data_IF_230463417569
#
_entry.id   IF_230463417569
#
_cell.length_a   1.000
_cell.length_b   1.000
_cell.length_c   1.000
_cell.angle_alpha   90.00
_cell.angle_beta   90.00
_cell.angle_gamma   90.00
#
_symmetry.space_group_name_H-M   'P 1'
#
loop_
_entity.id
_entity.type
_entity.pdbx_description
1 polymer ?
#
# COMPACT_ATOMS: atom_id res chain seq x y z
N UNK A 1 41.63 -2.54 -15.86
CA UNK A 1 40.67 -0.67 -16.09
C UNK A 1 40.28 -1.10 -17.05
N UNK A 2 40.07 -1.71 -18.49
CA UNK A 2 38.97 -1.38 -19.02
C UNK A 2 37.93 -2.76 -18.58
N UNK A 3 37.87 -3.73 -18.39
CA UNK A 3 37.35 -4.78 -17.40
C UNK A 3 36.56 -4.17 -16.38
N UNK A 4 36.74 -3.63 -15.71
CA UNK A 4 36.80 -2.82 -14.31
C UNK A 4 35.44 -1.68 -14.59
N UNK A 5 35.69 -1.17 -15.55
CA UNK A 5 34.60 -0.03 -16.06
C UNK A 5 33.79 -0.39 -16.86
N UNK A 6 33.69 -1.89 -17.48
CA UNK A 6 32.56 -2.36 -18.09
C UNK A 6 31.80 -3.05 -16.83
N UNK A 7 32.66 -3.65 -15.81
CA UNK A 7 31.64 -4.04 -14.85
C UNK A 7 30.82 -3.37 -13.92
N UNK A 8 31.26 -2.64 -13.54
CA UNK A 8 30.93 -1.70 -12.92
C UNK A 8 29.49 -0.55 -14.05
N UNK A 9 29.85 -0.49 -14.67
CA UNK A 9 28.69 -0.15 -15.80
C UNK A 9 27.42 -1.63 -15.74
N UNK A 10 27.85 -2.49 -16.52
CA UNK A 10 27.40 -3.59 -15.96
C UNK A 10 25.90 -3.92 -14.55
N UNK A 11 26.92 -3.49 -13.86
CA UNK A 11 26.09 -3.55 -12.07
C UNK A 11 24.95 -2.61 -12.17
N UNK A 12 25.68 -1.31 -12.67
CA UNK A 12 24.64 -0.11 -12.36
C UNK A 12 23.73 -0.36 -13.04
N UNK A 13 23.46 -0.84 -14.12
CA UNK A 13 22.23 -1.34 -14.87
C UNK A 13 21.56 -2.36 -14.54
N UNK A 14 21.84 -3.11 -14.00
CA UNK A 14 21.23 -4.20 -13.09
C UNK A 14 20.38 -3.54 -12.16
N UNK A 15 21.24 -2.86 -10.89
CA UNK A 15 20.90 -2.05 -9.51
C UNK A 15 19.48 -1.34 -10.55
N UNK A 16 19.61 -0.49 -11.06
CA UNK A 16 18.31 0.70 -11.88
C UNK A 16 17.63 -0.28 -12.24
N UNK A 17 17.58 -1.22 -13.07
CA UNK A 17 16.29 -2.62 -13.76
C UNK A 17 15.87 -3.03 -12.67
N UNK A 18 16.41 -3.11 -11.53
CA UNK A 18 15.88 -3.98 -10.27
C UNK A 18 14.81 -2.71 -9.80
N UNK A 19 15.45 -1.83 -9.01
CA UNK A 19 14.71 -0.53 -8.36
C UNK A 19 13.23 -0.33 -8.90
N UNK A 20 13.53 -0.21 -10.30
CA UNK A 20 12.81 -0.02 -11.06
C UNK A 20 10.88 -1.34 -10.92
N UNK A 21 11.79 -2.34 -11.29
CA UNK A 21 11.00 -3.64 -11.23
C UNK A 21 9.77 -3.63 -9.53
N UNK A 22 11.05 -3.37 -8.36
CA UNK A 22 10.23 -3.03 -7.44
C UNK A 22 9.95 -1.64 -6.86
N UNK A 23 10.21 -0.85 -7.59
CA UNK A 23 9.12 0.40 -7.91
C UNK A 23 7.36 -0.20 -8.76
N UNK A 24 7.49 -0.91 -9.40
CA UNK A 24 6.15 -1.37 -10.20
C UNK A 24 5.39 -2.26 -8.97
N UNK A 25 6.11 -3.06 -8.64
CA UNK A 25 5.68 -4.03 -7.59
C UNK A 25 4.89 -3.21 -6.33
N UNK A 26 5.82 -2.20 -6.15
CA UNK A 26 5.18 -1.25 -4.48
C UNK A 26 4.07 -0.79 -4.99
N UNK A 27 4.12 -0.04 -6.05
CA UNK A 27 3.03 0.66 -6.44
C UNK A 27 1.77 -0.12 -6.86
N UNK A 28 1.78 -1.10 -7.51
CA UNK A 28 0.86 -2.36 -7.61
C UNK A 28 0.46 -2.94 -6.41
N UNK A 29 1.26 -3.50 -5.53
CA UNK A 29 0.97 -3.67 -4.29
C UNK A 29 0.14 -2.64 -3.60
N UNK A 30 0.68 -1.23 -3.57
CA UNK A 30 -0.54 -0.18 -2.66
C UNK A 30 -2.09 -0.27 -3.11
N UNK A 31 -1.83 -0.15 -4.32
CA UNK A 31 -3.23 -0.05 -5.24
C UNK A 31 -4.34 -1.72 -4.54
N UNK A 32 -3.49 -2.73 -4.69
CA UNK A 32 -4.44 -4.12 -4.79
C UNK A 32 -5.07 -4.17 -2.91
N UNK A 33 -4.03 -3.53 -1.88
CA UNK A 33 -4.13 -3.60 -0.83
C UNK A 33 -5.57 -3.07 -0.30
N UNK A 34 -5.32 -1.35 -0.81
CA UNK A 34 -5.98 -0.34 -0.79
C UNK A 34 -7.63 -0.90 -1.30
N UNK A 35 -7.85 -1.15 -2.32
CA UNK A 35 -8.75 -1.65 -3.27
C UNK A 35 -9.43 -2.90 -2.53
N UNK A 36 -8.40 -4.10 -2.31
CA UNK A 36 -9.00 -5.32 -1.24
C UNK A 36 -9.60 -5.19 -0.27
N UNK A 37 -9.44 -4.45 0.85
CA UNK A 37 -9.88 -3.54 2.09
C UNK A 37 -11.55 -3.45 1.52
N UNK A 38 -11.14 -2.29 0.98
CA UNK A 38 -12.30 -0.86 1.25
C UNK A 38 -13.56 -1.54 -0.13
N UNK A 39 -13.15 -3.09 -0.83
CA UNK A 39 -14.12 -3.68 -1.59
C UNK A 39 -14.97 -4.56 -0.79
N UNK A 40 -14.80 -4.90 0.53
CA UNK A 40 -14.99 -5.32 1.87
C UNK A 40 -15.79 -4.56 2.63
N UNK A 41 -15.87 -3.56 2.68
CA UNK A 41 -16.67 -2.23 3.28
C UNK A 41 -17.96 -2.94 3.19
N UNK A 42 -18.85 -3.41 2.97
CA UNK A 42 -20.29 -4.19 2.81
C UNK A 42 -20.38 -4.70 3.87
N UNK A 43 -19.61 -5.50 4.05
CA UNK A 43 -20.07 -6.68 4.47
C UNK A 43 -19.18 -6.64 6.28
N UNK A 44 -18.18 -5.10 6.31
CA UNK A 44 -17.90 -4.76 7.92
C UNK A 44 -19.03 -4.00 8.27
N UNK A 45 -19.65 -3.77 7.16
CA UNK A 45 -21.22 -2.47 7.56
C UNK A 45 -21.84 -3.72 8.30
N UNK A 46 -22.48 -4.65 7.59
CA UNK A 46 -22.96 -5.49 7.62
C UNK A 46 -22.72 -6.35 9.31
N UNK A 47 -21.78 -7.11 9.18
CA UNK A 47 -20.96 -7.23 10.58
C UNK A 47 -20.58 -6.52 11.73
N UNK A 48 -20.73 -5.47 11.82
CA UNK A 48 -21.46 -4.36 12.80
C UNK A 48 -22.06 -3.60 12.61
N UNK A 49 -23.38 -3.71 12.04
CA UNK A 49 -24.55 -3.53 11.73
C UNK A 49 -24.52 -1.55 11.96
N UNK A 50 -23.39 -1.32 11.09
CA UNK A 50 -23.08 -0.09 10.16
C UNK A 50 -24.40 0.79 10.01
N UNK A 51 -24.77 2.18 10.67
CA UNK A 51 -25.61 2.76 9.59
C UNK A 51 -24.74 3.56 8.82
N UNK A 52 -25.70 4.15 7.43
CA UNK A 52 -24.71 4.81 6.63
C UNK A 52 -24.04 6.26 7.22
N UNK A 53 -24.45 6.49 8.44
CA UNK A 53 -23.37 7.62 8.87
C UNK A 53 -22.68 7.06 9.99
N UNK A 54 -22.81 5.31 10.07
CA UNK A 54 -21.03 4.82 11.00
C UNK A 54 -20.29 4.83 9.99
N UNK A 55 -20.82 3.88 8.48
CA UNK A 55 -19.60 4.03 7.57
C UNK A 55 -18.68 5.36 7.67
N UNK A 56 -19.32 6.45 7.71
CA UNK A 56 -19.22 7.85 6.80
C UNK A 56 -17.75 7.95 8.59
N UNK A 57 -18.37 7.89 9.36
CA UNK A 57 -17.17 7.92 10.69
C UNK A 57 -16.23 6.87 10.94
N UNK A 58 -16.28 5.82 10.45
CA UNK A 58 -14.61 4.53 10.40
C UNK A 58 -14.06 5.25 9.35
N UNK A 59 -14.63 5.93 7.86
CA UNK A 59 -13.71 6.27 7.09
C UNK A 59 -13.28 7.49 7.36
N UNK A 60 -13.90 8.23 8.36
CA UNK A 60 -13.31 9.51 8.68
C UNK A 60 -11.96 8.94 9.56
N UNK A 61 -11.63 8.36 10.02
CA UNK A 61 -10.38 7.77 10.73
C UNK A 61 -9.45 7.28 9.24
N UNK A 62 -9.54 6.71 8.34
CA UNK A 62 -8.76 6.68 7.20
C UNK A 62 -8.37 7.94 6.70
N UNK A 63 -9.54 8.76 6.54
CA UNK A 63 -9.09 10.23 6.63
C UNK A 63 -7.97 11.21 7.29
N UNK A 64 -8.00 11.09 8.48
CA UNK A 64 -7.36 11.72 9.60
C UNK A 64 -6.16 11.19 10.13
N UNK A 65 -6.15 9.65 9.43
CA UNK A 65 -4.67 8.67 9.28
C UNK A 65 -3.55 9.87 8.16
N UNK A 66 -4.24 9.80 7.08
CA UNK A 66 -3.60 9.94 5.98
C UNK A 66 -3.54 11.58 5.94
N UNK A 67 -3.97 12.62 6.50
CA UNK A 67 -4.00 13.81 7.13
C UNK A 67 -3.00 13.80 7.81
N UNK A 68 -2.40 12.73 8.59
CA UNK A 68 -1.28 12.80 9.78
C UNK A 68 -0.15 12.39 8.79
N UNK A 69 -0.50 11.14 8.17
CA UNK A 69 0.67 10.67 7.40
C UNK A 69 1.30 11.23 6.24
N UNK A 70 0.40 12.67 5.61
CA UNK A 70 1.19 13.46 4.56
C UNK A 70 2.33 14.12 4.90
N UNK A 71 1.98 14.85 6.31
CA UNK A 71 2.60 16.18 6.68
C UNK A 71 4.09 15.28 7.11
N UNK A 72 3.81 14.26 7.67
CA UNK A 72 5.12 13.07 8.49
C UNK A 72 5.97 12.22 7.42
N UNK A 73 5.39 13.11 6.49
CA UNK A 73 6.44 11.89 5.12
C UNK A 73 7.65 12.55 5.06
N UNK A 74 7.46 13.92 4.38
CA UNK A 74 8.91 14.56 4.50
C UNK A 74 9.97 14.25 5.18
N UNK A 75 10.04 14.58 6.64
CA UNK A 75 10.64 14.08 7.63
C UNK A 75 11.09 12.58 7.64
N UNK A 76 10.25 11.81 7.68
CA UNK A 76 10.64 10.44 7.47
C UNK A 76 11.45 10.18 6.60
N UNK A 77 11.18 10.19 5.37
CA UNK A 77 11.79 10.05 3.64
C UNK A 77 13.26 10.66 4.10
N UNK A 78 13.30 11.73 4.55
CA UNK A 78 14.58 12.57 4.92
C UNK A 78 15.63 11.76 5.76
N UNK A 79 15.10 11.36 6.90
CA UNK A 79 15.96 10.40 7.54
C UNK A 79 16.03 9.09 7.02
N UNK A 80 15.27 8.50 6.86
CA UNK A 80 15.41 7.09 6.57
C UNK A 80 15.56 6.98 4.91
N UNK A 81 15.65 7.66 4.25
CA UNK A 81 15.31 7.40 2.75
C UNK A 81 13.84 6.92 2.30
N UNK A 82 13.60 7.06 0.36
CA UNK A 82 12.64 6.72 0.37
C UNK A 82 12.47 5.00 0.51
N UNK A 83 13.23 4.54 -0.25
CA UNK A 83 12.67 2.90 0.15
C UNK A 83 12.56 2.26 1.32
N UNK A 84 13.36 3.01 2.09
CA UNK A 84 12.84 1.82 4.02
C UNK A 84 11.52 2.76 3.80
N UNK A 85 11.26 3.72 4.18
CA UNK A 85 10.47 4.51 4.43
C UNK A 85 9.11 3.77 3.75
N UNK A 86 9.26 3.36 2.54
CA UNK A 86 7.87 2.69 1.94
C UNK A 86 7.98 1.34 2.57
N UNK A 87 9.25 0.69 2.75
CA UNK A 87 8.90 -0.98 3.72
C UNK A 87 8.05 -0.26 5.13
N UNK A 88 8.49 0.55 6.17
CA UNK A 88 8.02 0.41 7.12
C UNK A 88 6.37 1.36 6.91
N UNK A 89 6.06 1.85 6.05
CA UNK A 89 4.76 2.66 6.12
C UNK A 89 4.17 1.39 5.37
N UNK A 90 4.52 0.74 4.45
CA UNK A 90 3.77 -0.57 4.03
C UNK A 90 3.31 -1.53 4.91
N UNK A 91 3.86 -1.91 5.82
CA UNK A 91 4.18 -2.65 6.89
C UNK A 91 3.06 -2.13 8.44
N UNK A 92 3.15 -0.54 8.03
CA UNK A 92 1.77 -0.30 9.25
C UNK A 92 0.57 -0.09 8.50
N UNK A 93 0.65 -0.17 7.28
CA UNK A 93 -0.91 0.03 6.00
C UNK A 93 -1.32 -1.43 6.38
N UNK A 94 -0.49 -2.13 6.52
CA UNK A 94 -0.61 -3.75 6.07
C UNK A 94 -1.07 -4.41 7.34
N UNK A 95 -0.61 -4.13 8.56
CA UNK A 95 -1.08 -4.59 9.90
C UNK A 95 -2.54 -3.41 10.19
N UNK A 96 -2.64 -2.16 9.94
CA UNK A 96 -3.69 -2.06 9.33
C UNK A 96 -5.30 -2.34 9.19
N UNK A 97 -4.93 -3.02 7.63
CA UNK A 97 -5.54 -3.87 7.40
C UNK A 97 -5.91 -5.60 8.28
N UNK A 98 -5.02 -6.04 8.28
CA UNK A 98 -4.89 -7.02 9.26
C UNK A 98 -5.61 -7.09 10.40
N UNK A 99 -5.61 -5.84 11.33
CA UNK A 99 -7.08 -5.26 12.00
C UNK A 99 -8.31 -4.82 11.67
N UNK A 100 -8.35 -4.51 10.29
CA UNK A 100 -9.65 -4.45 9.72
C UNK A 100 -10.44 -5.68 9.91
N UNK A 101 -9.27 -6.78 9.51
CA UNK A 101 -9.93 -8.06 9.04
C UNK A 101 -10.44 -8.78 10.94
N UNK A 102 -9.77 -8.44 11.46
CA UNK A 102 -9.83 -8.93 12.91
C UNK A 102 -10.36 -8.22 13.93
N UNK A 103 -11.30 -7.05 13.92
CA UNK A 103 -11.71 -5.81 14.33
C UNK A 103 -13.15 -6.30 14.51
N UNK A 104 -13.87 -6.51 16.04
CA UNK A 104 -14.66 -7.38 16.44
C UNK A 104 -15.89 -6.13 16.57
N UNK A 105 -15.54 -4.89 16.97
CA UNK A 105 -16.35 -3.81 17.57
C UNK A 105 -15.71 -3.05 16.58
N UNK A 106 -16.60 -1.69 16.48
CA UNK A 106 -16.15 -0.22 15.79
C UNK A 106 -15.13 0.44 16.70
N UNK A 107 -15.12 0.19 17.76
CA UNK A 107 -14.36 0.68 18.85
C UNK A 107 -12.77 0.20 18.59
N UNK A 108 -12.57 -0.91 18.15
CA UNK A 108 -11.38 -1.63 17.41
C UNK A 108 -11.29 -1.11 15.84
N UNK A 109 -12.21 -1.20 15.03
CA UNK A 109 -12.17 -0.73 13.82
C UNK A 109 -11.91 0.97 12.94
N UNK A 110 -11.83 1.96 14.21
CA UNK A 110 -10.95 3.08 14.24
C UNK A 110 -10.06 3.22 14.58
N UNK A 111 -9.27 2.99 15.55
CA UNK A 111 -8.19 3.41 15.34
C UNK A 111 -7.24 1.60 14.24
N UNK A 112 -7.43 1.05 13.64
CA UNK A 112 -6.88 0.49 12.84
C UNK A 112 -7.12 0.37 11.77
N UNK A 113 -8.21 1.80 11.11
CA UNK A 113 -8.55 2.18 9.64
C UNK A 113 -7.76 3.49 9.94
N UNK A 114 -7.55 3.92 10.93
CA UNK A 114 -6.32 5.21 11.75
C UNK A 114 -4.77 4.79 10.95
N UNK A 115 -4.79 3.28 11.23
CA UNK A 115 -3.35 3.07 10.73
C UNK A 115 -3.31 2.79 9.16
N UNK A 116 -4.25 2.08 8.66
CA UNK A 116 -4.81 2.19 7.38
C UNK A 116 -4.36 3.55 6.44
N UNK A 117 -4.87 4.46 6.96
CA UNK A 117 -4.47 5.94 6.80
C UNK A 117 -3.12 6.44 6.48
N UNK A 118 -2.55 6.13 8.07
CA UNK A 118 -1.42 6.65 8.14
C UNK A 118 -0.17 6.26 7.19
N UNK A 119 -0.58 4.57 7.29
CA UNK A 119 0.21 3.78 6.90
C UNK A 119 0.31 4.20 5.22
N UNK A 120 -0.86 4.21 4.56
CA UNK A 120 -1.45 4.50 3.25
C UNK A 120 -0.44 6.11 2.99
N UNK A 121 -0.95 7.14 3.75
CA UNK A 121 -0.30 8.21 3.46
C UNK A 121 1.49 8.89 3.08
N UNK A 122 2.07 7.88 4.55
CA UNK A 122 3.39 8.14 4.44
C UNK A 122 3.47 7.05 3.28
N UNK A 123 3.17 6.04 2.63
CA UNK A 123 3.53 5.51 1.54
C UNK A 123 3.58 6.13 0.51
N UNK A 124 2.35 6.36 0.30
CA UNK A 124 2.15 7.22 -1.40
C UNK A 124 3.66 8.41 -1.56
N UNK A 125 3.35 9.32 -0.17
CA UNK A 125 4.55 10.32 -0.90
C UNK A 125 5.98 9.19 -0.95
N UNK A 126 6.19 8.42 -0.11
CA UNK A 126 7.33 7.95 -0.52
C UNK A 126 7.63 7.10 -1.38
N UNK A 127 6.53 6.15 -2.00
CA UNK A 127 6.50 5.53 -3.53
C UNK A 127 6.65 6.40 -4.49
N UNK A 128 6.21 7.65 -4.72
CA UNK A 128 6.50 8.76 -5.43
C UNK A 128 7.66 9.15 -5.31
N UNK A 129 8.35 9.21 -4.52
CA UNK A 129 9.97 9.91 -4.46
C UNK A 129 10.84 8.99 -5.03
N UNK A 130 10.38 7.67 -4.06
CA UNK A 130 11.33 6.70 -4.81
C UNK A 130 11.02 6.50 -6.38
N UNK A 131 9.99 6.11 -6.87
CA UNK A 131 9.80 6.72 -8.30
C UNK A 131 10.32 7.75 -9.15
N UNK A 132 10.22 8.97 -8.62
CA UNK A 132 11.12 10.03 -9.18
C UNK A 132 12.70 9.98 -8.93
N UNK A 133 13.02 9.59 -8.05
CA UNK A 133 14.33 8.87 -7.89
C UNK A 133 14.71 7.75 -9.33
N UNK A 134 14.05 6.79 -9.42
CA UNK A 134 14.60 5.58 -10.39
C UNK A 134 14.20 6.46 -11.88
N UNK A 135 12.96 7.26 -12.06
CA UNK A 135 12.83 7.68 -13.40
C UNK A 135 13.70 8.87 -13.37
N UNK A 136 14.53 9.58 -12.67
CA UNK A 136 16.22 9.87 -12.98
C UNK A 136 17.13 9.27 -13.36
N UNK A 137 17.26 8.18 -12.54
CA UNK A 137 18.58 7.48 -12.93
C UNK A 137 18.37 6.98 -14.05
N UNK A 138 16.99 6.18 -14.64
CA UNK A 138 16.85 6.09 -15.69
C UNK A 138 17.04 6.73 -17.14
N UNK A 139 16.86 8.02 -16.59
CA UNK A 139 16.60 9.58 -17.56
C UNK A 139 15.44 8.99 -18.50
N UNK A 140 14.52 8.37 -18.17
CA UNK A 140 13.66 7.85 -18.88
C UNK A 140 12.02 8.62 -18.21
N UNK A 141 10.89 8.84 -19.31
CA UNK A 141 9.57 9.31 -18.16
C UNK A 141 9.36 8.14 -18.27
N UNK A 142 9.10 7.34 -17.02
CA UNK A 142 8.09 6.36 -16.54
C UNK A 142 7.04 5.70 -15.43
N UNK A 143 7.75 7.48 -14.69
CA UNK A 143 6.30 7.83 -13.44
C UNK A 143 5.09 7.00 -13.98
N UNK A 144 4.21 7.54 -15.44
CA UNK A 144 2.89 7.09 -15.52
C UNK A 144 2.54 5.75 -15.49
N UNK A 145 3.73 5.24 -15.91
CA UNK A 145 3.70 3.84 -15.11
C UNK A 145 3.68 2.89 -14.46
N UNK A 146 4.18 3.93 -13.38
CA UNK A 146 4.26 2.78 -12.07
C UNK A 146 2.49 3.17 -11.76
N UNK A 147 1.84 4.32 -12.06
CA UNK A 147 0.63 5.10 -11.72
C UNK A 147 -0.39 3.56 -12.39
N UNK A 148 0.15 3.21 -13.31
CA UNK A 148 -0.85 2.07 -14.37
C UNK A 148 -0.64 1.21 -13.50
N UNK A 149 0.41 0.76 -12.82
CA UNK A 149 0.86 -0.17 -11.92
C UNK A 149 -0.22 -0.59 -10.98
N UNK A 150 -0.33 1.07 -10.16
CA UNK A 150 -1.32 0.95 -9.20
C UNK A 150 -2.57 0.53 -10.30
N UNK A 151 -3.01 1.44 -10.57
CA UNK A 151 -4.24 0.75 -11.43
C UNK A 151 -4.61 -0.35 -11.23
N UNK A 152 -3.60 -0.91 -12.23
CA UNK A 152 -3.89 -2.56 -12.42
C UNK A 152 -3.97 -3.72 -11.34
N UNK A 153 -3.17 -2.78 -9.86
CA UNK A 153 -3.09 -3.46 -8.46
C UNK A 153 -4.84 -3.25 -7.99
N UNK A 154 -5.42 -1.94 -8.34
CA UNK A 154 -6.76 -1.70 -7.69
C UNK A 154 -7.96 -2.25 -8.41
N UNK A 155 -7.42 -2.76 -9.47
CA UNK A 155 -8.67 -3.81 -9.86
C UNK A 155 -8.43 -5.23 -9.05
N UNK A 156 -7.14 -5.37 -9.51
CA UNK A 156 -7.28 -6.79 -8.99
C UNK A 156 -7.55 -6.70 -7.62
N UNK A 157 -6.92 -6.05 -6.85
CA UNK A 157 -7.69 -6.27 -5.17
C UNK A 157 -9.13 -6.34 -4.96
N UNK A 158 -9.94 -4.77 -6.05
CA UNK A 158 -11.14 -4.83 -5.97
C UNK A 158 -11.43 -6.61 -6.32
N UNK A 159 -11.46 -7.01 -7.70
CA UNK A 159 -11.35 -8.14 -8.22
C UNK A 159 -11.31 -9.39 -7.63
N UNK A 160 -10.61 -9.49 -6.36
CA UNK A 160 -10.19 -10.41 -5.38
C UNK A 160 -11.26 -9.79 -4.37
N UNK A 161 -11.44 -8.90 -4.10
CA UNK A 161 -12.43 -8.65 -2.68
C UNK A 161 -13.97 -9.14 -3.04
N UNK A 162 -14.08 -9.10 -4.39
CA UNK A 162 -15.83 -9.18 -5.03
C UNK A 162 -15.50 -10.63 -5.68
N UNK A 163 -15.13 -11.64 -5.98
CA UNK A 163 -14.49 -13.06 -5.60
C UNK A 163 -14.92 -13.51 -4.06
N UNK A 164 -14.19 -13.29 -3.81
CA UNK A 164 -14.04 -13.29 -1.78
C UNK A 164 -15.41 -12.95 -1.39
N UNK A 165 -15.99 -11.87 -1.83
CA UNK A 165 -17.90 -11.62 -1.21
C UNK A 165 -18.74 -12.81 -2.38
N UNK A 166 -18.28 -13.43 -3.37
CA UNK A 166 -19.40 -13.83 -4.33
C UNK A 166 -19.29 -15.10 -4.08
N UNK A 167 -18.26 -15.82 -3.21
CA UNK A 167 -18.05 -16.90 -2.40
C UNK A 167 -18.39 -17.26 -0.69
N UNK A 168 -18.74 -15.97 -0.42
CA UNK A 168 -19.19 -16.15 1.20
C UNK A 168 -18.17 -16.31 2.49
N UNK A 169 -16.79 -15.95 1.50
CA UNK A 169 -15.53 -15.90 2.54
C UNK A 169 -15.60 -14.50 3.52
N UNK A 170 -15.36 -15.05 4.48
CA UNK A 170 -15.29 -14.10 5.80
C UNK A 170 -14.19 -12.93 5.53
N UNK A 171 -14.56 -12.23 6.10
CA UNK A 171 -13.26 -10.18 6.01
C UNK A 171 -12.36 -11.20 6.80
N UNK A 172 -12.66 -11.62 7.97
CA UNK A 172 -11.54 -12.24 8.91
C UNK A 172 -10.79 -13.39 8.35
N UNK A 173 -11.10 -14.16 7.38
CA UNK A 173 -10.16 -14.79 6.75
C UNK A 173 -9.65 -14.04 5.65
N UNK A 174 -10.05 -13.68 4.68
CA UNK A 174 -9.61 -12.70 3.38
C UNK A 174 -8.49 -11.65 3.75
N UNK A 175 -8.93 -10.86 4.79
CA UNK A 175 -7.79 -9.76 4.75
C UNK A 175 -6.85 -10.22 5.32
N UNK A 176 -6.65 -10.97 6.74
CA UNK A 176 -5.49 -11.53 7.44
C UNK A 176 -4.70 -12.42 6.80
N UNK A 177 -5.46 -13.36 5.37
CA UNK A 177 -4.81 -14.13 4.22
C UNK A 177 -3.78 -12.85 3.66
N UNK A 178 -4.49 -11.88 3.17
CA UNK A 178 -4.07 -10.80 2.07
C UNK A 178 -2.69 -9.98 2.82
N UNK A 179 -2.70 -9.59 4.26
CA UNK A 179 -1.73 -9.17 4.92
C UNK A 179 -0.96 -9.78 5.24
N UNK A 180 -0.76 -11.43 5.52
CA UNK A 180 0.49 -11.90 5.62
C UNK A 180 1.22 -12.22 4.24
N UNK A 181 0.29 -12.32 2.59
CA UNK A 181 0.86 -12.89 1.50
C UNK A 181 1.60 -11.42 1.24
N UNK A 182 1.21 -10.26 1.45
CA UNK A 182 2.07 -9.07 1.21
C UNK A 182 3.31 -8.65 2.49
N UNK A 183 2.91 -8.92 3.56
CA UNK A 183 4.36 -8.94 4.39
C UNK A 183 5.23 -9.92 3.68
N UNK A 184 4.71 -11.04 3.50
CA UNK A 184 5.87 -12.73 3.30
C UNK A 184 6.12 -12.34 2.18
N UNK A 185 5.77 -10.84 1.31
CA UNK A 185 6.07 -10.62 -0.05
C UNK A 185 7.15 -8.95 -0.25
N UNK A 186 7.38 -8.50 0.88
CA UNK A 186 7.78 -7.03 1.66
C UNK A 186 9.73 -7.64 1.86
#
# INVERSE_FOLDING_TARGET
MHDDVLAAGAAADLRARRARNATYWVFGVNGCLLSTWASRLPAIRDALDLSPSGIGFVLLAVSVGAMAGLPLSGPVVHRLGPARTVAAASVVCTLGVLGVGLAPTVLVLVPVLFLVGLGNGLWDVAMNVEGAEVERRLGVEIMPRFHAAFSLGTVAGAGLGAVMAGFDVPVAVHLPFVAVAVLGAA
#
